data_IF_509026142157
#
_entry.id   IF_509026142157
#
_cell.length_a   1.000
_cell.length_b   1.000
_cell.length_c   1.000
_cell.angle_alpha   90.00
_cell.angle_beta   90.00
_cell.angle_gamma   90.00
#
_symmetry.space_group_name_H-M   'P 1'
#
loop_
_entity.id
_entity.type
_entity.pdbx_description
1 polymer ?
#
# COMPACT_ATOMS: atom_id res chain seq x y z
N UNK A 1 -46.71 33.44 31.22
CA UNK A 1 -46.39 31.76 30.57
C UNK A 1 -46.03 31.43 29.44
N UNK A 2 -46.34 32.04 28.51
CA UNK A 2 -45.83 31.88 26.91
C UNK A 2 -44.39 31.73 26.80
N UNK A 3 -44.05 33.47 27.27
CA UNK A 3 -42.45 33.15 26.92
C UNK A 3 -41.52 32.45 27.77
N UNK A 4 -41.38 31.84 28.78
CA UNK A 4 -40.87 30.95 29.44
C UNK A 4 -40.78 29.77 28.74
N UNK A 5 -41.83 29.47 27.87
CA UNK A 5 -42.04 27.99 26.94
C UNK A 5 -41.52 28.55 25.92
N UNK A 6 -41.18 29.53 25.53
CA UNK A 6 -40.59 30.16 23.96
C UNK A 6 -39.35 29.88 24.65
N UNK A 7 -38.95 30.93 24.91
CA UNK A 7 -36.96 30.34 25.74
C UNK A 7 -36.71 28.85 26.21
N UNK A 8 -37.76 28.21 26.55
CA UNK A 8 -36.82 26.74 26.92
C UNK A 8 -37.06 26.12 26.06
N UNK A 9 -38.07 26.39 24.66
CA UNK A 9 -37.59 25.61 23.07
C UNK A 9 -36.89 26.30 22.60
N UNK A 10 -36.43 27.41 22.30
CA UNK A 10 -34.90 27.74 21.80
C UNK A 10 -33.84 27.42 22.57
N UNK A 11 -33.60 27.06 23.68
CA UNK A 11 -32.77 26.56 24.35
C UNK A 11 -32.14 25.59 24.12
N UNK A 12 -33.30 24.48 23.86
CA UNK A 12 -33.25 22.92 23.55
C UNK A 12 -33.12 22.82 22.09
N UNK A 13 -33.53 23.70 21.05
CA UNK A 13 -33.15 23.27 19.81
C UNK A 13 -31.96 24.09 19.36
N UNK A 14 -31.50 24.98 20.17
CA UNK A 14 -29.68 25.53 19.90
C UNK A 14 -29.39 24.17 20.65
N UNK A 15 -29.24 23.53 21.88
CA UNK A 15 -28.76 22.35 22.33
C UNK A 15 -27.97 20.89 21.31
N UNK A 16 -29.53 20.95 20.45
CA UNK A 16 -29.48 20.00 19.90
C UNK A 16 -28.77 20.31 18.74
N UNK A 17 -28.82 21.63 17.78
CA UNK A 17 -28.02 21.75 16.73
C UNK A 17 -26.28 22.13 17.34
N UNK A 18 -25.82 22.53 18.79
CA UNK A 18 -24.86 22.03 19.16
C UNK A 18 -23.94 20.75 19.18
N UNK A 19 -24.80 19.89 19.35
CA UNK A 19 -24.52 18.43 19.88
C UNK A 19 -23.88 17.88 17.89
N UNK A 20 -25.04 18.12 17.21
CA UNK A 20 -24.74 17.88 15.60
C UNK A 20 -23.90 17.92 15.05
N UNK A 21 -23.89 19.27 15.21
CA UNK A 21 -22.25 20.53 15.06
C UNK A 21 -21.23 19.33 15.46
N UNK A 22 -21.08 19.10 16.74
CA UNK A 22 -20.08 18.40 17.38
C UNK A 22 -19.66 17.21 16.72
N UNK A 23 -20.61 16.68 16.20
CA UNK A 23 -20.55 15.06 15.83
C UNK A 23 -20.16 15.07 14.21
N UNK A 24 -20.40 16.22 13.26
CA UNK A 24 -20.10 16.20 12.19
C UNK A 24 -18.69 16.74 12.28
N UNK A 25 -17.97 17.71 12.98
CA UNK A 25 -16.81 18.69 12.93
C UNK A 25 -15.90 17.14 13.39
N UNK A 26 -16.22 16.31 14.68
CA UNK A 26 -15.48 15.30 14.87
C UNK A 26 -15.31 14.29 13.66
N UNK A 27 -16.16 14.58 13.28
CA UNK A 27 -16.11 12.93 11.44
C UNK A 27 -15.17 13.97 10.48
N UNK A 28 -14.96 15.19 10.02
CA UNK A 28 -14.77 15.85 9.20
C UNK A 28 -13.02 15.40 9.31
N UNK A 29 -12.06 15.12 9.82
CA UNK A 29 -10.95 14.91 10.34
C UNK A 29 -9.90 13.40 9.61
N UNK A 30 -10.62 12.75 9.41
CA UNK A 30 -9.98 11.87 9.18
C UNK A 30 -10.38 10.74 7.54
N UNK A 31 -10.07 11.31 6.55
CA UNK A 31 -10.22 11.53 5.38
C UNK A 31 -8.80 11.86 4.37
N UNK A 32 -7.55 11.65 5.50
CA UNK A 32 -6.47 11.31 4.39
C UNK A 32 -6.25 9.85 3.57
N UNK A 33 -6.35 9.86 2.64
CA UNK A 33 -5.99 9.41 1.19
C UNK A 33 -4.50 8.74 2.04
N UNK A 34 -4.47 8.17 3.02
CA UNK A 34 -2.48 7.63 3.48
C UNK A 34 -2.14 6.25 2.87
N UNK A 35 -2.92 5.30 2.18
CA UNK A 35 -2.26 4.28 1.85
C UNK A 35 -1.32 3.99 0.74
N UNK A 36 -1.24 5.20 -0.39
CA UNK A 36 -0.76 5.46 -1.86
C UNK A 36 0.06 6.31 -1.28
N UNK A 37 1.58 5.94 -1.63
CA UNK A 37 2.82 6.72 -1.86
C UNK A 37 3.01 6.63 -3.50
N UNK A 38 3.30 7.51 -4.09
CA UNK A 38 4.00 8.21 -5.36
C UNK A 38 5.17 8.39 -5.91
N UNK A 39 5.55 7.14 -5.94
CA UNK A 39 7.73 7.18 -6.40
C UNK A 39 8.15 6.89 -7.51
N UNK A 40 8.59 8.11 -8.12
CA UNK A 40 8.91 8.05 -9.39
C UNK A 40 10.75 7.19 -8.91
N UNK A 41 10.56 5.94 -9.20
CA UNK A 41 11.60 5.36 -9.89
C UNK A 41 12.90 5.84 -11.45
N UNK A 42 14.17 6.23 -11.33
CA UNK A 42 14.78 5.97 -12.29
C UNK A 42 14.49 4.46 -12.92
N UNK A 43 15.17 4.69 -14.07
CA UNK A 43 15.57 3.33 -15.25
C UNK A 43 16.93 2.57 -14.25
N UNK A 44 16.16 1.21 -14.06
CA UNK A 44 17.18 0.34 -13.07
C UNK A 44 17.37 -0.62 -14.02
N UNK A 45 18.75 -1.10 -14.40
CA UNK A 45 18.84 -2.47 -15.01
C UNK A 45 17.98 -3.46 -13.47
N UNK A 46 17.67 -4.21 -14.04
CA UNK A 46 16.91 -5.99 -13.65
C UNK A 46 17.27 -7.08 -13.60
N UNK A 47 17.39 -8.01 -12.48
CA UNK A 47 17.86 -9.11 -12.62
C UNK A 47 16.08 -9.80 -12.73
N UNK A 48 15.60 -10.66 -14.01
CA UNK A 48 14.14 -11.04 -14.16
C UNK A 48 14.30 -12.21 -14.10
N UNK A 49 13.49 -13.17 -13.38
CA UNK A 49 12.97 -14.42 -13.80
C UNK A 49 11.59 -14.75 -14.22
N UNK A 50 11.55 -15.17 -15.62
CA UNK A 50 9.97 -15.39 -16.23
C UNK A 50 9.77 -17.04 -15.37
N UNK A 51 8.48 -17.88 -15.42
CA UNK A 51 7.87 -18.81 -15.10
C UNK A 51 6.29 -18.89 -15.75
N UNK A 52 6.18 -20.01 -16.23
CA UNK A 52 4.97 -20.32 -16.36
C UNK A 52 4.48 -20.89 -14.87
N UNK A 53 3.04 -20.69 -14.78
CA UNK A 53 2.66 -21.01 -13.66
C UNK A 53 2.59 -22.83 -13.87
N UNK A 54 3.37 -23.88 -13.16
CA UNK A 54 3.01 -25.54 -12.85
C UNK A 54 1.68 -25.43 -12.04
N UNK A 55 0.77 -26.15 -12.05
CA UNK A 55 0.07 -26.30 -11.32
C UNK A 55 -0.12 -27.38 -9.90
N UNK A 56 1.68 -26.88 -9.10
CA UNK A 56 1.69 -27.70 -8.46
C UNK A 56 2.16 -26.19 -7.62
N UNK A 57 2.06 -24.93 -8.06
CA UNK A 57 2.46 -23.66 -6.87
C UNK A 57 3.92 -23.71 -6.40
N UNK A 58 4.78 -24.27 -6.68
CA UNK A 58 6.72 -23.85 -5.83
C UNK A 58 7.19 -23.26 -7.51
N UNK A 59 7.03 -21.93 -6.98
CA UNK A 59 7.46 -21.66 -7.76
C UNK A 59 8.96 -20.93 -7.07
N UNK A 60 9.96 -21.80 -7.50
CA UNK A 60 11.85 -21.49 -7.06
C UNK A 60 12.32 -21.01 -7.58
N UNK A 61 12.01 -19.25 -7.97
CA UNK A 61 11.88 -18.13 -9.00
C UNK A 61 13.12 -17.43 -7.40
N UNK A 62 12.31 -17.34 -6.99
CA UNK A 62 13.02 -16.61 -5.69
C UNK A 62 14.57 -17.30 -5.53
N UNK A 63 14.86 -18.54 -5.39
CA UNK A 63 16.00 -19.50 -4.91
C UNK A 63 16.50 -18.89 -6.31
N UNK A 64 15.97 -19.15 -7.59
CA UNK A 64 16.64 -18.80 -8.78
C UNK A 64 17.32 -17.36 -8.38
N UNK A 65 16.57 -16.39 -8.46
CA UNK A 65 17.55 -15.01 -8.47
C UNK A 65 18.18 -14.72 -7.32
N UNK A 66 18.17 -15.52 -5.81
CA UNK A 66 19.01 -15.82 -4.86
C UNK A 66 20.40 -16.43 -4.98
N UNK A 67 20.07 -17.36 -6.10
CA UNK A 67 21.80 -18.23 -6.38
C UNK A 67 22.44 -17.17 -7.29
N UNK A 68 21.69 -16.70 -8.47
CA UNK A 68 22.81 -15.67 -8.97
C UNK A 68 23.24 -14.81 -8.44
N UNK A 69 22.75 -14.33 -7.12
CA UNK A 69 22.95 -12.77 -6.77
C UNK A 69 24.04 -13.71 -5.51
N UNK A 70 23.82 -14.38 -5.08
CA UNK A 70 25.16 -15.33 -3.89
C UNK A 70 26.11 -16.00 -4.72
N UNK A 71 27.19 -15.53 -6.32
CA UNK A 71 27.77 -15.95 -6.59
C UNK A 71 27.48 -17.45 -7.93
N UNK A 72 26.42 -17.18 -7.90
CA UNK A 72 26.04 -17.91 -9.10
C UNK A 72 25.62 -17.42 -10.71
N UNK A 73 26.78 -17.16 -11.14
CA UNK A 73 26.76 -15.95 -12.24
C UNK A 73 28.07 -16.60 -13.25
N UNK A 74 28.34 -15.96 -14.21
CA UNK A 74 29.55 -16.22 -14.93
C UNK A 74 30.52 -15.93 -14.49
N UNK A 75 30.52 -14.83 -13.42
CA UNK A 75 32.01 -14.60 -13.06
C UNK A 75 32.73 -15.22 -11.58
N UNK A 76 31.55 -15.81 -10.78
CA UNK A 76 31.76 -15.91 -9.66
C UNK A 76 31.71 -15.39 -8.59
N UNK A 77 30.91 -13.97 -8.76
CA UNK A 77 30.91 -12.57 -7.86
C UNK A 77 29.21 -12.46 -7.39
N UNK A 78 29.60 -12.45 -5.71
CA UNK A 78 28.89 -12.11 -5.39
C UNK A 78 28.20 -10.49 -5.35
N UNK A 79 26.47 -10.42 -5.95
CA UNK A 79 25.90 -9.08 -5.82
C UNK A 79 25.63 -8.79 -4.68
N UNK A 80 25.74 -7.55 -4.24
CA UNK A 80 24.95 -7.11 -2.92
C UNK A 80 23.33 -7.02 -2.77
N UNK A 81 23.15 -7.72 -1.66
CA UNK A 81 21.77 -7.51 -1.61
C UNK A 81 21.02 -6.50 -1.60
N UNK A 82 19.64 -6.48 -2.71
CA UNK A 82 19.21 -5.07 -2.47
C UNK A 82 17.75 -5.15 -1.91
N UNK A 83 16.54 -4.03 -1.58
CA UNK A 83 15.40 -4.63 -0.91
C UNK A 83 14.12 -2.92 -1.70
N UNK A 84 13.46 -3.62 -2.24
CA UNK A 84 12.26 -4.68 -1.81
C UNK A 84 12.63 -5.16 -3.08
N UNK A 85 12.32 -6.77 -3.30
CA UNK A 85 12.11 -7.65 -4.20
C UNK A 85 10.64 -7.44 -4.65
N UNK A 86 10.70 -7.45 -5.89
CA UNK A 86 9.25 -7.24 -6.79
C UNK A 86 8.74 -8.49 -7.42
N UNK A 87 7.33 -8.45 -7.18
CA UNK A 87 6.70 -9.61 -8.07
C UNK A 87 5.51 -9.43 -9.03
N UNK A 88 6.14 -9.45 -10.46
CA UNK A 88 4.78 -9.03 -11.38
C UNK A 88 4.03 -9.77 -11.57
N UNK A 89 3.07 -10.38 -11.37
CA UNK A 89 1.58 -10.89 -11.94
C UNK A 89 1.12 -10.24 -13.37
N UNK A 90 2.08 -10.40 -14.94
CA UNK A 90 1.54 -9.98 -16.12
C UNK A 90 0.92 -11.99 -16.10
N UNK A 91 -0.73 -11.53 -16.80
CA UNK A 91 -2.07 -12.82 -17.13
C UNK A 91 -0.61 -13.85 -17.41
N UNK A 92 -0.80 -14.91 -16.56
CA UNK A 92 -0.34 -16.15 -16.87
C UNK A 92 1.61 -16.16 -16.62
N UNK A 93 1.92 -14.90 -16.63
CA UNK A 93 3.47 -14.88 -15.88
C UNK A 93 4.11 -14.30 -14.79
N UNK A 94 4.79 -14.82 -13.72
CA UNK A 94 5.42 -14.12 -12.52
C UNK A 94 6.84 -13.63 -12.79
N UNK A 95 6.95 -12.08 -12.98
CA UNK A 95 8.03 -12.07 -12.52
C UNK A 95 9.14 -11.67 -11.66
N UNK A 96 10.27 -11.53 -11.21
CA UNK A 96 10.54 -11.37 -9.75
C UNK A 96 11.85 -10.45 -10.42
N UNK A 97 11.59 -9.70 -9.95
CA UNK A 97 12.61 -8.63 -10.24
C UNK A 97 13.68 -7.86 -8.85
N UNK A 98 14.71 -7.48 -9.27
CA UNK A 98 15.58 -6.72 -8.75
C UNK A 98 16.16 -5.55 -9.00
N UNK A 99 15.95 -4.46 -8.09
CA UNK A 99 17.02 -2.98 -8.48
C UNK A 99 18.42 -3.47 -7.75
N UNK A 100 19.38 -3.20 -9.33
CA UNK A 100 20.70 -3.25 -8.55
C UNK A 100 20.67 -1.61 -8.27
#
# INVERSE_FOLDING_TARGET
MKRKMLCRGLITGFAVIGTVAWTITARAGYESDGDIEIRENPDLMLAATNSKMDTRGHDGNFIRLFRLISGNNDSDQKIAMTTPVFMQAKTACRTFQWAS
#
